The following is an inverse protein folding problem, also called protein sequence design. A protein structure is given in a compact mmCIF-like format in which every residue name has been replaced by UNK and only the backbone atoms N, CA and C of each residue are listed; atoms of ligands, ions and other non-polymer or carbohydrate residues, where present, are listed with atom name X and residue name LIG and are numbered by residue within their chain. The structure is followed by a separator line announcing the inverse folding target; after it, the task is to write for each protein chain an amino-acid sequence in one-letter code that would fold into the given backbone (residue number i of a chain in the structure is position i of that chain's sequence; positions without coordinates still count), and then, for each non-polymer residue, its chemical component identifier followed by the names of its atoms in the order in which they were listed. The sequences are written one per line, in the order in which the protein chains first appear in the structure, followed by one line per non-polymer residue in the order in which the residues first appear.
data_IF_948516688347
#
_entry.id   IF_948516688347
#
_cell.length_a   1.000
_cell.length_b   1.000
_cell.length_c   1.000
_cell.angle_alpha   90.00
_cell.angle_beta   90.00
_cell.angle_gamma   90.00
#
_symmetry.space_group_name_H-M   'P 1'
#
loop_
_entity.id
_entity.type
_entity.pdbx_description
1 polymer ?
#
# COMPACT_ATOMS: atom_id res chain seq x y z
N UNK A 1 -37.84 31.79 4.84
CA UNK A 1 -37.01 32.48 5.87
C UNK A 1 -37.25 31.51 7.19
N UNK A 2 -37.82 30.20 6.91
CA UNK A 2 -38.15 29.26 8.05
C UNK A 2 -36.34 28.32 8.73
N UNK A 3 -35.62 28.41 7.43
CA UNK A 3 -34.15 27.93 8.03
C UNK A 3 -33.76 28.10 8.85
N UNK A 4 -33.61 29.61 9.50
CA UNK A 4 -32.58 30.41 10.61
C UNK A 4 -32.91 30.13 11.77
N UNK A 5 -34.33 30.19 11.74
CA UNK A 5 -34.93 29.76 13.01
C UNK A 5 -35.07 28.55 13.39
N UNK A 6 -34.75 27.56 12.97
CA UNK A 6 -34.23 25.98 12.99
C UNK A 6 -32.76 26.27 13.93
N UNK A 7 -31.73 26.74 13.01
CA UNK A 7 -30.62 26.86 13.98
C UNK A 7 -30.73 27.26 15.00
N UNK A 8 -30.72 28.58 15.75
CA UNK A 8 -31.32 28.86 16.19
C UNK A 8 -31.32 28.58 17.90
N UNK A 9 -32.68 27.39 17.23
CA UNK A 9 -33.76 26.99 18.36
C UNK A 9 -32.69 25.66 18.35
N UNK A 10 -31.68 25.38 17.80
CA UNK A 10 -30.95 23.91 17.50
C UNK A 10 -29.79 24.37 18.83
N UNK A 11 -29.12 25.73 18.47
CA UNK A 11 -28.13 26.47 18.67
C UNK A 11 -28.46 26.47 20.74
N UNK A 12 -30.38 26.73 20.91
CA UNK A 12 -30.35 27.08 22.48
C UNK A 12 -30.90 25.43 23.08
N UNK A 13 -31.19 24.62 22.27
CA UNK A 13 -31.18 23.14 22.72
C UNK A 13 -29.60 22.43 23.65
N UNK A 14 -29.07 22.61 22.50
CA UNK A 14 -27.65 22.21 22.58
C UNK A 14 -27.06 23.08 24.42
N UNK A 15 -27.32 24.05 24.39
CA UNK A 15 -26.96 25.13 25.41
C UNK A 15 -27.64 24.74 26.77
N UNK A 16 -28.84 24.11 26.33
CA UNK A 16 -29.85 23.47 27.52
C UNK A 16 -29.41 22.29 28.26
N UNK A 17 -28.83 21.56 27.43
CA UNK A 17 -28.32 19.96 27.87
C UNK A 17 -26.96 19.92 27.60
N UNK A 18 -26.30 20.59 28.07
CA UNK A 18 -25.00 20.99 27.71
C UNK A 18 -24.29 19.16 27.66
N UNK A 19 -24.48 18.61 29.14
CA UNK A 19 -23.66 17.66 29.62
C UNK A 19 -24.33 15.94 28.98
N UNK A 20 -25.07 16.02 28.17
CA UNK A 20 -25.73 14.79 27.58
C UNK A 20 -25.31 15.39 26.18
N UNK A 21 -25.24 16.51 25.82
CA UNK A 21 -24.70 17.16 24.51
C UNK A 21 -23.55 17.09 23.68
N UNK A 22 -22.50 17.21 25.10
CA UNK A 22 -20.82 16.86 24.61
C UNK A 22 -20.20 15.14 24.96
N UNK A 23 -21.37 14.40 25.66
CA UNK A 23 -21.20 13.18 26.19
C UNK A 23 -21.76 12.64 24.74
N UNK A 24 -22.25 12.93 24.34
CA UNK A 24 -22.92 12.26 22.28
C UNK A 24 -21.98 12.55 21.44
N UNK A 25 -21.92 13.74 21.27
CA UNK A 25 -20.94 14.50 20.26
C UNK A 25 -19.52 13.82 20.70
N UNK A 26 -19.12 13.83 21.74
CA UNK A 26 -17.60 13.84 21.96
C UNK A 26 -17.45 11.78 21.81
N UNK A 27 -18.19 10.91 22.32
CA UNK A 27 -18.31 9.58 22.05
C UNK A 27 -18.46 9.19 20.52
N UNK A 28 -19.76 9.84 19.92
CA UNK A 28 -19.60 9.53 18.21
C UNK A 28 -18.75 10.01 17.48
N UNK A 29 -17.99 11.31 17.86
CA UNK A 29 -16.55 11.34 17.54
C UNK A 29 -15.26 10.42 17.37
N UNK A 30 -15.40 10.34 18.80
CA UNK A 30 -14.53 9.30 18.85
C UNK A 30 -14.36 8.03 18.51
N UNK A 31 -15.76 7.32 18.14
CA UNK A 31 -15.87 6.38 17.76
C UNK A 31 -16.19 6.31 16.11
N UNK A 32 -16.18 7.38 15.28
CA UNK A 32 -16.21 7.71 14.24
C UNK A 32 -14.59 8.05 13.95
N UNK A 33 -13.65 8.67 14.41
CA UNK A 33 -12.12 8.55 13.89
C UNK A 33 -12.03 7.32 14.21
N UNK A 34 -12.07 6.49 14.99
CA UNK A 34 -11.70 4.92 14.65
C UNK A 34 -11.92 4.43 13.66
N UNK A 35 -13.14 4.47 13.26
CA UNK A 35 -13.81 4.19 12.04
C UNK A 35 -13.12 4.57 10.90
N UNK A 36 -12.75 5.52 10.97
CA UNK A 36 -12.28 6.46 9.80
C UNK A 36 -10.66 6.18 9.74
N UNK A 37 -10.01 5.57 10.80
CA UNK A 37 -8.78 5.00 10.79
C UNK A 37 -8.71 4.08 10.17
N UNK A 38 -9.62 2.86 10.78
CA UNK A 38 -9.78 1.50 10.26
C UNK A 38 -10.18 1.38 8.33
N UNK A 39 -11.09 2.10 8.85
CA UNK A 39 -11.15 2.46 7.04
C UNK A 39 -10.38 2.82 5.86
N UNK A 40 -9.13 3.94 6.05
CA UNK A 40 -8.15 4.48 5.56
C UNK A 40 -7.27 2.99 5.33
N UNK A 41 -6.77 2.61 6.91
CA UNK A 41 -6.07 1.59 6.58
C UNK A 41 -6.55 0.08 5.92
N UNK A 42 -7.80 -0.30 6.15
CA UNK A 42 -7.99 -1.18 5.47
C UNK A 42 -8.04 -1.46 3.84
N UNK A 43 -8.19 0.54 3.27
CA UNK A 43 -8.47 0.27 1.57
C UNK A 43 -7.32 0.26 1.20
N UNK A 44 -5.96 0.89 2.18
CA UNK A 44 -4.62 0.97 1.86
C UNK A 44 -3.85 -0.39 1.52
N UNK A 45 -5.01 -1.15 2.10
CA UNK A 45 -4.31 -2.57 2.42
C UNK A 45 -4.70 -3.72 1.28
N UNK A 46 -5.65 -3.63 1.09
CA UNK A 46 -6.59 -3.87 0.05
C UNK A 46 -6.39 -3.49 -1.38
N UNK A 47 -5.95 -2.39 -1.70
CA UNK A 47 -5.48 -2.03 -3.03
C UNK A 47 -4.27 -1.92 -3.31
N UNK A 48 -2.86 -3.01 -2.10
CA UNK A 48 -1.68 -2.99 -2.53
C UNK A 48 -1.88 -3.45 -4.19
N UNK A 49 -0.51 -3.13 -5.21
CA UNK A 49 -0.38 -3.40 -6.41
C UNK A 49 -2.04 -3.23 -7.64
N UNK A 50 -2.93 -2.94 -7.24
CA UNK A 50 -4.24 -2.63 -7.62
C UNK A 50 -3.75 -1.57 -8.70
N UNK A 51 -2.71 -0.75 -8.68
CA UNK A 51 -2.57 0.53 -10.12
C UNK A 51 -1.47 -0.51 -10.90
N UNK A 52 -1.02 -1.81 -10.93
CA UNK A 52 -0.53 -2.27 -12.00
C UNK A 52 -1.77 -2.13 -13.08
N UNK A 53 -1.44 -2.00 -14.45
CA UNK A 53 -1.99 -2.47 -15.13
C UNK A 53 -1.96 -3.71 -15.78
N UNK A 54 -0.77 -3.76 -16.00
CA UNK A 54 -0.84 -5.95 -16.53
C UNK A 54 -0.38 -6.62 -14.77
N UNK A 55 -1.14 -6.30 -13.82
CA UNK A 55 -1.30 -7.11 -12.23
C UNK A 55 -1.80 -8.26 -12.56
N UNK A 56 -2.83 -8.16 -13.26
CA UNK A 56 -3.28 -10.21 -13.90
C UNK A 56 -2.83 -10.84 -14.89
N UNK A 57 -1.65 -10.15 -15.34
CA UNK A 57 -0.82 -10.93 -16.04
C UNK A 57 0.65 -11.20 -15.75
N UNK A 58 1.11 -10.89 -14.48
CA UNK A 58 2.03 -10.88 -13.68
C UNK A 58 1.95 -11.80 -12.17
N UNK A 59 2.93 -12.58 -12.70
CA UNK A 59 3.24 -13.58 -11.80
C UNK A 59 4.51 -13.41 -10.88
N UNK A 60 5.12 -13.76 -9.74
CA UNK A 60 6.04 -13.99 -9.23
C UNK A 60 6.36 -15.51 -9.14
N UNK A 61 7.41 -16.40 -9.68
CA UNK A 61 8.15 -17.91 -9.09
C UNK A 61 8.29 -17.82 -7.76
N UNK A 62 7.45 -18.84 -7.04
CA UNK A 62 8.01 -19.33 -5.86
C UNK A 62 7.79 -20.94 -5.63
N UNK A 63 8.24 -21.34 -4.77
CA UNK A 63 8.38 -22.61 -3.92
C UNK A 63 7.62 -22.68 -3.06
N UNK A 64 7.06 -23.92 -2.46
CA UNK A 64 6.72 -24.59 -0.97
C UNK A 64 6.21 -23.52 0.20
N UNK A 65 7.98 -22.75 0.45
CA UNK A 65 8.41 -21.88 1.34
C UNK A 65 8.48 -20.65 1.24
N UNK A 66 8.82 -20.07 0.03
CA UNK A 66 9.02 -18.77 -0.41
C UNK A 66 9.23 -18.54 -1.75
N UNK A 67 8.45 -17.14 -1.64
CA UNK A 67 8.74 -16.57 -3.19
C UNK A 67 10.14 -15.51 -3.52
N UNK A 68 11.28 -16.52 -4.08
CA UNK A 68 12.70 -16.12 -4.12
C UNK A 68 12.87 -17.41 -4.89
N UNK A 69 14.01 -16.80 -5.86
CA UNK A 69 14.83 -17.72 -6.69
C UNK A 69 16.30 -17.12 -6.53
N UNK A 70 16.71 -17.45 -8.06
CA UNK A 70 18.18 -17.04 -8.53
C UNK A 70 18.02 -16.00 -9.50
N UNK A 71 18.86 -15.25 -9.84
CA UNK A 71 19.26 -13.95 -10.78
C UNK A 71 18.35 -14.94 -12.10
N UNK A 72 19.75 -15.70 -13.04
CA UNK A 72 19.22 -16.25 -13.92
C UNK A 72 17.87 -17.02 -14.40
N UNK A 73 17.49 -17.67 -13.25
CA UNK A 73 15.79 -18.32 -13.47
C UNK A 73 14.89 -17.56 -14.20
N UNK A 74 14.66 -16.44 -13.70
CA UNK A 74 13.66 -15.09 -15.14
C UNK A 74 13.90 -15.51 -16.39
N UNK A 75 15.10 -15.34 -16.66
CA UNK A 75 15.25 -14.98 -18.05
C UNK A 75 15.59 -16.73 -18.57
N UNK A 76 16.19 -17.62 -17.77
CA UNK A 76 15.41 -19.35 -18.60
C UNK A 76 14.21 -19.47 -18.81
N UNK A 77 13.20 -19.45 -17.44
CA UNK A 77 12.17 -19.20 -18.38
C UNK A 77 11.71 -19.36 -19.26
N UNK A 78 11.99 -17.32 -19.57
CA UNK A 78 11.27 -16.76 -20.24
C UNK A 78 11.79 -17.45 -22.04
N UNK A 79 13.27 -17.94 -22.10
CA UNK A 79 13.71 -18.86 -23.21
C UNK A 79 13.17 -20.13 -23.38
N UNK A 80 12.48 -21.02 -22.36
CA UNK A 80 11.77 -22.06 -22.57
C UNK A 80 10.10 -22.03 -22.81
N UNK A 81 9.74 -21.07 -22.24
CA UNK A 81 8.31 -20.97 -22.41
C UNK A 81 7.53 -19.64 -23.15
N UNK A 82 7.06 -19.95 -24.42
CA UNK A 82 6.67 -18.58 -24.77
C UNK A 82 5.33 -17.67 -24.37
N UNK A 83 4.97 -18.75 -23.68
CA UNK A 83 3.87 -17.89 -22.96
C UNK A 83 4.41 -16.71 -22.05
N UNK A 84 5.62 -16.69 -21.88
CA UNK A 84 5.92 -15.61 -21.12
C UNK A 84 6.89 -14.20 -22.02
N UNK A 85 5.57 -13.10 -21.89
CA UNK A 85 6.21 -11.74 -22.96
C UNK A 85 7.01 -11.45 -22.32
N UNK A 86 7.35 -11.57 -20.77
CA UNK A 86 8.85 -10.15 -20.66
C UNK A 86 8.75 -10.65 -19.25
N UNK A 87 10.02 -10.44 -18.64
CA UNK A 87 10.63 -11.02 -16.92
C UNK A 87 10.87 -9.99 -16.11
N UNK A 88 11.08 -9.44 -15.65
CA UNK A 88 11.90 -8.81 -13.93
C UNK A 88 12.20 -9.22 -12.93
N UNK A 89 13.59 -9.91 -12.90
CA UNK A 89 14.04 -9.93 -11.38
C UNK A 89 14.23 -8.71 -10.61
N UNK A 90 13.70 -9.06 -9.72
CA UNK A 90 13.75 -7.93 -8.86
C UNK A 90 14.54 -8.45 -7.63
N UNK A 91 15.94 -7.93 -7.00
CA UNK A 91 16.11 -8.28 -5.27
C UNK A 91 16.25 -6.79 -4.51
N UNK A 92 15.20 -6.73 -3.33
CA UNK A 92 14.75 -5.67 -2.64
C UNK A 92 15.03 -6.81 -1.22
N UNK A 93 14.85 -5.69 -0.09
CA UNK A 93 15.11 -5.79 0.96
C UNK A 93 16.62 -6.23 1.86
N UNK A 94 17.86 -7.13 0.75
CA UNK A 94 18.91 -7.33 0.60
C UNK A 94 19.97 -6.31 1.08
N UNK A 95 19.33 -5.22 0.66
CA UNK A 95 20.47 -4.12 0.77
C UNK A 95 19.83 -2.65 1.59
N UNK A 96 19.25 -2.92 2.31
CA UNK A 96 18.62 -1.93 3.50
C UNK A 96 19.38 -1.31 4.03
N UNK A 97 19.35 0.51 4.49
CA UNK A 97 19.85 1.30 4.81
C UNK A 97 21.50 1.20 4.80
N UNK A 98 22.29 0.78 3.57
CA UNK A 98 23.61 1.44 2.77
C UNK A 98 23.43 2.24 3.18
N UNK A 99 24.97 2.86 3.14
CA UNK A 99 25.19 4.04 3.26
C UNK A 99 26.01 4.31 2.08
N UNK A 100 25.31 5.49 1.65
CA UNK A 100 25.67 6.31 0.59
C UNK A 100 26.07 7.72 0.36
N UNK A 101 26.94 8.61 -0.60
CA UNK A 101 27.43 9.34 -0.27
C UNK A 101 27.28 10.29 -1.65
N UNK A 102 26.90 11.53 -1.98
CA UNK A 102 26.37 12.45 -2.57
C UNK A 102 26.86 14.20 -2.31
N UNK A 103 27.56 14.63 -3.03
CA UNK A 103 27.80 16.33 -2.39
C UNK A 103 27.97 16.31 -0.74
N UNK A 104 28.85 16.04 -0.30
CA UNK A 104 29.75 15.97 0.81
C UNK A 104 28.47 15.28 2.44
N UNK A 105 27.24 14.79 1.33
CA UNK A 105 25.91 14.35 2.31
C UNK A 105 26.37 12.86 2.55
N UNK A 106 26.14 11.97 3.66
CA UNK A 106 26.38 11.01 3.73
C UNK A 106 24.88 10.35 4.62
N UNK A 107 24.01 9.69 3.60
CA UNK A 107 22.49 9.24 3.95
C UNK A 107 22.77 7.47 4.10
N UNK A 108 21.74 6.99 4.72
CA UNK A 108 21.34 5.68 4.60
C UNK A 108 20.24 5.54 3.27
N UNK A 109 20.39 4.49 2.39
CA UNK A 109 19.49 4.50 1.60
C UNK A 109 19.05 3.04 1.20
N UNK A 110 18.02 2.36 0.80
CA UNK A 110 17.09 0.91 0.21
C UNK A 110 17.67 1.22 -1.20
N UNK A 111 18.42 0.00 -1.06
CA UNK A 111 18.71 0.05 -2.70
C UNK A 111 18.14 -1.29 -3.13
N UNK A 112 17.23 -0.93 -4.11
CA UNK A 112 16.68 -2.19 -4.72
C UNK A 112 17.51 -2.48 -6.15
N UNK A 113 17.38 -3.81 -6.65
CA UNK A 113 18.04 -4.36 -8.04
C UNK A 113 17.11 -4.81 -8.98
N UNK A 114 17.12 -4.24 -10.30
CA UNK A 114 16.05 -5.09 -11.09
C UNK A 114 16.51 -4.84 -12.50
N UNK A 115 15.94 -5.81 -13.32
CA UNK A 115 16.05 -5.24 -14.96
C UNK A 115 15.61 -4.49 -15.28
N UNK A 116 16.10 -3.96 -16.69
CA UNK A 116 16.21 -2.59 -17.13
C UNK A 116 14.90 -2.45 -17.84
N UNK A 117 14.08 -3.90 -17.94
CA UNK A 117 13.00 -3.19 -18.34
C UNK A 117 12.05 -2.89 -17.31
N UNK A 118 12.23 -2.79 -16.03
CA UNK A 118 11.42 -2.56 -14.85
C UNK A 118 10.34 -1.70 -14.75
N UNK A 119 10.71 -0.36 -15.54
CA UNK A 119 9.23 0.82 -15.56
C UNK A 119 8.25 0.52 -16.34
N UNK A 120 9.06 -0.53 -17.96
CA UNK A 120 7.82 -1.20 -18.91
C UNK A 120 7.37 -2.34 -18.26
N UNK A 121 7.81 -2.97 -17.28
CA UNK A 121 7.05 -4.31 -16.87
C UNK A 121 6.34 -3.53 -15.71
N UNK A 122 6.51 -3.01 -14.46
CA UNK A 122 5.47 -2.13 -13.64
C UNK A 122 5.36 -0.54 -14.12
N UNK A 123 3.96 -0.68 -13.44
CA UNK A 123 3.20 0.41 -13.89
C UNK A 123 4.04 1.54 -12.67
N UNK A 124 5.30 1.52 -12.36
CA UNK A 124 5.37 2.34 -11.52
C UNK A 124 5.83 4.19 -12.34
N UNK A 125 5.66 5.06 -11.67
CA UNK A 125 5.56 6.43 -12.18
C UNK A 125 7.01 6.79 -12.07
N UNK A 126 7.64 7.14 -13.41
CA UNK A 126 8.76 7.96 -13.41
C UNK A 126 8.20 9.12 -13.57
N UNK A 127 9.44 10.31 -13.13
CA UNK A 127 9.32 11.72 -12.84
C UNK A 127 9.77 12.57 -13.97
N UNK A 128 10.90 12.16 -14.00
CA UNK A 128 12.35 12.52 -14.82
C UNK A 128 12.90 11.20 -15.15
N UNK A 129 13.84 11.69 -16.66
CA UNK A 129 14.07 10.57 -17.78
C UNK A 129 13.21 9.54 -18.76
N UNK A 130 14.10 9.00 -19.46
CA UNK A 130 13.28 7.72 -20.14
C UNK A 130 13.12 6.55 -19.92
N UNK A 131 11.53 5.96 -19.84
CA UNK A 131 11.31 4.36 -18.96
C UNK A 131 12.37 3.34 -20.29
N UNK A 132 12.98 3.81 -20.81
CA UNK A 132 13.87 2.70 -21.87
C UNK A 132 15.08 3.08 -21.80
N UNK A 133 15.86 4.12 -21.04
CA UNK A 133 16.94 4.25 -20.97
C UNK A 133 17.62 4.99 -19.62
N UNK A 134 16.72 5.26 -18.88
CA UNK A 134 17.39 5.27 -16.93
C UNK A 134 17.69 4.18 -16.58
N UNK A 135 17.68 2.48 -16.99
CA UNK A 135 18.42 1.76 -16.28
C UNK A 135 19.22 0.82 -17.45
N UNK A 136 19.61 1.43 -18.63
CA UNK A 136 20.10 1.12 -19.62
C UNK A 136 21.97 0.38 -19.06
N UNK A 137 22.65 1.32 -18.65
CA UNK A 137 23.85 1.35 -18.51
C UNK A 137 24.46 0.65 -16.77
N UNK A 138 24.98 -0.01 -16.40
CA UNK A 138 24.89 -0.92 -14.84
C UNK A 138 25.28 0.08 -14.40
N UNK A 139 25.81 1.09 -14.83
CA UNK A 139 25.96 2.20 -13.51
C UNK A 139 24.97 3.25 -13.60
N UNK A 140 23.66 3.01 -14.06
CA UNK A 140 22.56 3.57 -13.95
C UNK A 140 22.16 3.55 -13.01
N UNK A 141 21.35 4.70 -12.19
CA UNK A 141 20.60 4.75 -11.04
C UNK A 141 19.20 5.53 -11.22
N UNK A 142 18.16 4.65 -10.68
CA UNK A 142 17.09 5.96 -10.86
C UNK A 142 16.83 6.24 -9.00
N UNK A 143 16.45 7.30 -8.29
CA UNK A 143 16.30 7.75 -7.24
C UNK A 143 14.81 8.29 -7.43
N UNK A 144 13.83 7.75 -5.80
CA UNK A 144 12.93 8.02 -5.37
C UNK A 144 12.90 9.53 -4.99
N UNK A 145 11.62 10.54 -5.19
CA UNK A 145 11.40 11.87 -5.13
C UNK A 145 11.65 12.26 -3.42
N UNK A 146 11.63 11.72 -2.95
CA UNK A 146 11.65 11.34 -1.17
C UNK A 146 12.78 11.61 -1.41
N UNK A 147 13.65 10.51 -1.83
CA UNK A 147 15.26 10.45 -1.32
C UNK A 147 16.05 11.87 -2.25
N UNK A 148 15.77 12.05 -3.46
CA UNK A 148 16.37 13.18 -4.31
C UNK A 148 16.10 14.26 -3.61
N UNK A 149 14.97 14.81 -2.72
CA UNK A 149 15.02 16.19 -2.10
C UNK A 149 15.26 16.27 -0.67
N UNK A 150 15.80 15.10 -0.72
CA UNK A 150 16.86 15.03 1.14
C UNK A 150 18.69 14.90 0.77
N UNK A 151 18.79 14.60 -0.54
CA UNK A 151 20.11 14.42 -0.75
C UNK A 151 20.30 15.58 -1.80
N UNK A 152 20.20 15.85 -2.78
CA UNK A 152 20.12 16.92 -3.72
C UNK A 152 19.75 18.11 -3.29
N UNK A 153 18.23 18.57 -2.25
CA UNK A 153 17.24 19.45 -1.94
C UNK A 153 16.36 19.99 -3.15
N UNK A 154 16.91 21.21 -3.84
CA UNK A 154 16.06 21.89 -5.16
C UNK A 154 17.55 21.57 -6.02
N UNK A 155 18.62 21.18 -6.09
CA UNK A 155 19.15 20.54 -7.04
C UNK A 155 18.31 19.79 -8.18
N UNK A 156 18.83 19.57 -9.41
CA UNK A 156 18.20 18.29 -10.56
C UNK A 156 19.28 17.17 -9.71
N UNK A 157 18.42 16.11 -9.23
CA UNK A 157 19.38 15.26 -9.36
C UNK A 157 20.08 14.44 -10.57
N UNK A 158 19.23 14.51 -11.65
CA UNK A 158 19.58 13.60 -13.42
C UNK A 158 21.13 14.10 -13.71
N UNK A 159 22.00 13.49 -14.05
CA UNK A 159 23.31 13.51 -13.96
C UNK A 159 24.45 13.64 -12.87
N UNK A 160 23.79 13.58 -11.62
CA UNK A 160 25.06 14.27 -10.63
C UNK A 160 24.93 12.56 -10.58
N UNK A 161 26.11 12.08 -9.32
CA UNK A 161 26.80 10.57 -8.91
C UNK A 161 26.58 10.53 -7.63
N UNK A 162 26.25 9.37 -7.48
CA UNK A 162 26.16 9.13 -6.45
C UNK A 162 27.40 7.34 -5.90
N UNK A 163 28.25 7.88 -4.46
CA UNK A 163 28.71 6.89 -4.35
C UNK A 163 28.30 5.76 -3.49
N UNK A 164 28.23 4.66 -3.56
CA UNK A 164 27.48 3.63 -2.81
C UNK A 164 28.71 2.73 -2.32
N UNK A 165 29.66 2.82 -2.46
CA UNK A 165 30.85 2.20 -1.88
C UNK A 165 32.00 2.85 -1.81
N UNK A 166 33.14 2.21 -1.68
CA UNK A 166 34.64 2.88 -2.25
C UNK A 166 35.10 3.29 -3.68
N UNK A 167 34.63 1.78 -3.95
CA UNK A 167 34.91 1.58 -5.24
C UNK A 167 34.14 1.75 -6.73
N UNK A 168 32.60 1.81 -6.40
CA UNK A 168 31.51 1.81 -6.87
C UNK A 168 30.93 3.24 -6.89
N UNK A 169 30.26 4.41 -8.17
CA UNK A 169 29.53 4.97 -8.13
C UNK A 169 28.68 5.03 -8.91
N UNK A 170 27.46 5.31 -8.93
CA UNK A 170 25.98 5.28 -10.00
C UNK A 170 26.20 6.73 -10.41
N UNK A 171 25.59 6.72 -11.37
CA UNK A 171 24.45 8.24 -12.11
C UNK A 171 22.95 8.44 -11.67
N UNK A 172 23.03 9.27 -11.44
CA UNK A 172 21.40 9.32 -11.51
C UNK A 172 20.85 9.49 -13.23
N UNK A 173 20.05 8.33 -13.49
CA UNK A 173 19.94 9.08 -15.03
C UNK A 173 18.38 8.96 -14.92
N UNK A 174 17.32 8.54 -13.61
CA UNK A 174 15.57 9.22 -13.40
C UNK A 174 15.72 9.29 -12.08
N UNK A 175 14.33 10.21 -11.80
CA UNK A 175 13.73 10.49 -10.57
C UNK A 175 12.36 9.59 -10.61
N UNK A 176 11.89 9.10 -10.00
CA UNK A 176 10.89 7.53 -9.94
C UNK A 176 10.45 8.56 -8.56
N UNK A 177 8.55 8.25 -8.57
CA UNK A 177 7.80 8.70 -7.57
C UNK A 177 8.23 7.24 -6.53
N UNK A 178 7.66 7.62 -5.30
CA UNK A 178 7.98 6.86 -3.66
C UNK A 178 7.24 5.38 -4.19
N UNK A 179 7.87 4.16 -4.07
CA UNK A 179 7.28 2.93 -3.79
C UNK A 179 6.79 3.25 -3.16
N UNK A 180 5.26 3.29 -3.01
CA UNK A 180 3.99 3.10 -1.54
C UNK A 180 3.03 1.68 -2.85
N UNK A 181 2.36 1.52 -1.25
CA UNK A 181 1.16 0.47 -1.41
C UNK A 181 1.58 -0.34 -2.32
N UNK A 182 2.88 -1.28 -2.57
CA UNK A 182 3.41 -2.43 -3.23
C UNK A 182 3.99 -3.28 -2.26
N UNK A 183 3.73 -4.41 -3.20
CA UNK A 183 4.21 -5.93 -2.60
C UNK A 183 5.89 -5.48 -2.97
N UNK A 184 6.70 -4.69 -3.76
CA UNK A 184 7.98 -4.52 -4.17
C UNK A 184 8.68 -3.26 -2.95
N UNK A 185 8.93 -3.93 -2.15
CA UNK A 185 9.45 -2.56 -0.98
C UNK A 185 9.69 -1.41 -1.44
N UNK A 186 9.63 -0.22 -0.34
CA UNK A 186 10.13 0.63 -0.53
C UNK A 186 11.60 1.38 -1.08
N UNK A 187 12.10 2.37 -2.32
CA UNK A 187 13.21 1.86 -2.65
C UNK A 187 13.53 3.14 -2.72
N UNK A 188 15.36 3.81 -2.35
CA UNK A 188 15.60 5.23 -2.48
C UNK A 188 16.56 5.50 -3.75
N UNK A 189 17.32 3.61 -4.00
CA UNK A 189 17.36 3.91 -5.24
C UNK A 189 17.59 2.56 -5.70
N UNK A 190 16.75 2.69 -7.07
CA UNK A 190 16.86 1.58 -8.29
C UNK A 190 17.76 1.31 -9.35
N UNK A 191 18.84 0.03 -9.12
CA UNK A 191 20.06 -0.03 -9.59
C UNK A 191 19.50 -0.94 -10.40
N UNK A 192 20.28 -1.65 -11.62
CA UNK A 192 20.59 -2.22 -12.56
C UNK A 192 20.86 -3.42 -12.67
N UNK A 193 20.13 -4.83 -12.02
CA UNK A 193 20.37 -6.10 -11.23
C UNK A 193 22.05 -6.52 -11.61
N UNK A 194 22.67 -6.31 -13.47
CA UNK A 194 23.97 -6.65 -12.78
C UNK A 194 24.95 -5.83 -12.25
N UNK A 195 24.30 -5.04 -11.57
CA UNK A 195 25.60 -4.17 -10.76
C UNK A 195 25.70 -4.56 -9.29
N UNK A 196 24.73 -6.32 -8.94
CA UNK A 196 24.57 -6.27 -7.64
C UNK A 196 25.88 -6.64 -7.32
N UNK A 197 26.12 -7.38 -8.46
CA UNK A 197 28.18 -8.52 -8.14
C UNK A 197 28.93 -7.56 -7.67
N UNK A 198 28.95 -6.39 -7.42
CA UNK A 198 29.86 -5.43 -6.62
C UNK A 198 29.20 -5.53 -5.05
N UNK A 199 28.59 -5.85 -4.98
CA UNK A 199 28.03 -5.59 -3.66
C UNK A 199 28.28 -7.47 -3.39
N UNK A 200 27.24 -8.13 -4.27
CA UNK A 200 27.50 -9.27 -2.85
C UNK A 200 27.96 -10.74 -4.89
N UNK A 201 29.37 -10.77 -4.93
CA UNK A 201 29.48 -11.78 -6.35
C UNK A 201 28.47 -12.62 -6.26
N UNK A 202 28.07 -13.97 -5.40
CA UNK A 202 26.99 -15.10 -5.41
C UNK A 202 25.90 -14.49 -5.75
N UNK A 203 25.18 -13.01 -6.43
CA UNK A 203 24.11 -12.73 -7.00
C UNK A 203 24.22 -12.68 -8.32
N UNK A 204 25.44 -13.10 -9.27
CA UNK A 204 25.58 -12.69 -10.54
C UNK A 204 24.65 -13.43 -11.49
N UNK A 205 24.42 -13.38 -12.49
CA UNK A 205 24.10 -13.22 -14.07
C UNK A 205 24.14 -15.12 -14.33
N UNK A 206 25.12 -15.21 -14.24
CA UNK A 206 25.90 -16.80 -14.04
C UNK A 206 25.50 -17.42 -12.89
N UNK A 207 25.37 -17.06 -11.84
CA UNK A 207 25.01 -17.84 -10.51
C UNK A 207 24.07 -18.67 -9.97
N UNK A 208 24.02 -19.69 -10.17
CA UNK A 208 22.63 -20.42 -9.95
C UNK A 208 22.93 -21.12 -8.55
N UNK A 209 24.36 -20.62 -8.35
CA UNK A 209 24.13 -21.45 -7.02
C UNK A 209 23.32 -20.22 -5.47
N UNK A 210 22.92 -19.12 -6.03
CA UNK A 210 22.50 -18.63 -4.87
C UNK A 210 20.59 -18.79 -5.65
N UNK A 211 20.01 -19.31 -4.18
CA UNK A 211 18.47 -18.84 -4.58
C UNK A 211 17.78 -18.43 -3.45
N UNK A 212 18.03 -17.37 -2.80
CA UNK A 212 17.52 -16.57 -1.50
C UNK A 212 17.14 -15.04 -1.89
N UNK A 213 18.07 -14.33 -3.00
CA UNK A 213 17.67 -13.20 -2.94
C UNK A 213 17.06 -12.61 -3.61
N UNK A 214 16.22 -13.23 -5.00
CA UNK A 214 15.83 -12.95 -6.47
C UNK A 214 14.57 -13.20 -5.99
N UNK A 215 13.20 -12.31 -6.24
CA UNK A 215 11.79 -12.48 -6.72
C UNK A 215 11.83 -12.46 -8.24
N UNK A 216 11.95 -13.82 -9.05
CA UNK A 216 11.07 -13.33 -10.40
C UNK A 216 10.27 -13.14 -10.45
N UNK A 217 9.76 -12.30 -11.01
CA UNK A 217 8.48 -11.24 -11.63
C UNK A 217 8.43 -11.70 -13.54
N UNK A 218 7.07 -12.38 -13.87
CA UNK A 218 6.68 -12.94 -15.34
C UNK A 218 5.60 -12.02 -15.54
N UNK A 219 5.87 -11.65 -16.69
CA UNK A 219 4.54 -11.36 -17.42
C UNK A 219 4.13 -12.46 -18.58
N UNK A 220 2.88 -12.95 -18.23
CA UNK A 220 2.47 -13.45 -19.55
C UNK A 220 1.81 -12.62 -20.53
N UNK A 221 1.94 -13.37 -21.68
CA UNK A 221 1.36 -12.78 -22.86
C UNK A 221 -0.14 -12.87 -23.13
N UNK A 222 -0.95 -11.91 -23.47
CA UNK A 222 -2.43 -11.69 -22.92
C UNK A 222 -3.16 -13.03 -23.55
N UNK A 223 -3.67 -13.92 -22.48
CA UNK A 223 -4.57 -14.49 -22.79
C UNK A 223 -4.08 -16.19 -22.35
N UNK A 224 -2.81 -16.19 -22.29
CA UNK A 224 -1.50 -17.30 -21.66
C UNK A 224 -1.91 -17.48 -20.10
N UNK A 225 -2.05 -19.03 -20.17
CA UNK A 225 -1.74 -19.16 -18.82
C UNK A 225 -0.92 -20.15 -18.20
N UNK A 226 0.38 -20.22 -17.73
CA UNK A 226 1.57 -21.45 -17.22
C UNK A 226 0.84 -22.05 -16.05
N UNK A 227 0.33 -21.64 -15.29
CA UNK A 227 0.08 -22.46 -14.41
C UNK A 227 -0.12 -23.74 -14.19
N UNK A 228 -0.71 -24.28 -15.33
CA UNK A 228 -0.90 -25.69 -15.53
C UNK A 228 0.49 -26.28 -16.00
N UNK A 229 1.33 -25.66 -16.16
CA UNK A 229 2.32 -26.23 -16.79
C UNK A 229 3.90 -26.56 -15.27
N UNK A 230 3.53 -25.73 -14.35
CA UNK A 230 4.60 -25.68 -12.99
C UNK A 230 5.07 -27.04 -12.30
N UNK A 231 4.39 -28.41 -13.26
CA UNK A 231 4.94 -29.41 -12.89
C UNK A 231 6.09 -29.59 -13.40
N UNK A 232 6.11 -29.13 -15.47
CA UNK A 232 7.19 -29.06 -15.88
C UNK A 232 8.35 -28.27 -15.37
N UNK A 233 7.62 -27.08 -15.58
CA UNK A 233 8.88 -26.45 -14.78
C UNK A 233 9.33 -26.59 -13.95
N UNK A 234 9.38 -27.51 -12.81
CA UNK A 234 9.58 -28.08 -11.72
C UNK A 234 10.77 -28.54 -12.35
N UNK A 235 10.37 -29.55 -13.03
CA UNK A 235 10.93 -30.36 -14.11
C UNK A 235 12.43 -29.85 -14.63
N UNK A 236 11.90 -28.64 -15.35
CA UNK A 236 13.12 -28.04 -16.08
C UNK A 236 14.03 -27.50 -15.40
N UNK A 237 13.96 -27.30 -14.00
CA UNK A 237 14.44 -26.24 -12.98
C UNK A 237 15.58 -27.62 -12.30
N UNK A 238 15.38 -28.54 -12.75
CA UNK A 238 16.26 -29.68 -12.14
C UNK A 238 17.60 -29.89 -12.70
N UNK A 239 17.50 -29.30 -14.34
CA UNK A 239 18.15 -29.19 -15.34
C UNK A 239 19.02 -28.28 -14.52
N UNK A 240 19.21 -27.30 -14.15
CA UNK A 240 19.99 -26.14 -13.96
C UNK A 240 20.06 -25.35 -12.84
N UNK A 241 19.04 -25.51 -11.69
CA UNK A 241 19.07 -24.85 -10.28
C UNK A 241 19.01 -25.83 -9.41
N UNK A 242 20.07 -25.51 -8.64
CA UNK A 242 20.60 -26.62 -7.66
C UNK A 242 19.57 -26.81 -6.94
N UNK A 243 18.70 -26.44 -5.97
CA UNK A 243 17.22 -26.54 -5.02
C UNK A 243 16.70 -27.56 -5.19
N UNK A 244 16.25 -27.50 -6.90
CA UNK A 244 15.11 -28.27 -7.56
C UNK A 244 15.92 -30.13 -7.74
N UNK A 245 17.25 -29.26 -8.42
CA UNK A 245 18.45 -30.62 -8.66
C UNK A 245 18.25 -31.57 -7.17
N UNK A 246 18.55 -30.93 -6.16
CA UNK A 246 18.92 -31.63 -5.05
C UNK A 246 17.80 -31.98 -4.24
N UNK A 247 16.18 -31.84 -4.83
CA UNK A 247 15.03 -32.29 -4.38
C UNK A 247 15.05 -31.51 -3.04
N UNK A 248 15.08 -29.85 -2.63
CA UNK A 248 15.48 -29.25 -1.25
C UNK A 248 13.79 -28.80 -1.84
N UNK A 249 13.65 -28.51 -3.34
CA UNK A 249 12.50 -28.18 -3.45
C UNK A 249 11.72 -28.52 -4.73
N UNK A 250 10.09 -28.97 -4.33
CA UNK A 250 9.60 -29.98 -5.43
C UNK A 250 8.62 -29.11 -6.58
N UNK A 251 7.79 -28.47 -5.81
CA UNK A 251 6.79 -27.63 -6.76
C UNK A 251 7.37 -26.25 -7.21
N UNK A 252 6.90 -26.11 -8.00
CA UNK A 252 7.06 -24.36 -8.49
C UNK A 252 5.40 -23.72 -8.83
N UNK A 253 5.69 -22.71 -7.80
CA UNK A 253 4.37 -21.92 -7.73
C UNK A 253 3.97 -20.55 -8.52
N UNK A 254 3.66 -20.58 -8.91
CA UNK A 254 2.89 -19.22 -9.72
C UNK A 254 2.13 -18.45 -9.13
N UNK A 255 1.94 -17.50 -8.40
CA UNK A 255 1.36 -16.44 -7.27
C UNK A 255 1.32 -14.62 -8.19
N UNK A 256 -0.46 -15.17 -8.30
CA UNK A 256 -0.50 -13.55 -9.14
C UNK A 256 -0.13 -12.36 -7.89
N UNK A 257 0.72 -11.18 -9.02
CA UNK A 257 1.17 -10.22 -8.29
C UNK A 257 -0.41 -9.62 -7.48
N UNK A 258 -1.95 -9.82 -7.75
CA UNK A 258 -2.79 -8.93 -7.05
C UNK A 258 -2.94 -9.97 -5.80
N UNK A 259 -2.49 -10.91 -5.51
CA UNK A 259 -2.50 -12.10 -4.71
C UNK A 259 -1.19 -12.11 -3.55
N UNK A 260 0.39 -11.75 -4.34
CA UNK A 260 1.46 -12.09 -3.82
C UNK A 260 1.60 -11.16 -2.30
N UNK A 261 1.26 -9.56 -2.06
CA UNK A 261 0.94 -8.94 -0.83
C UNK A 261 0.34 -9.88 0.36
N UNK A 262 -0.53 -10.40 -0.09
CA UNK A 262 -1.64 -11.64 0.91
C UNK A 262 -1.19 -12.71 0.87
N UNK A 263 -0.54 -13.56 0.62
CA UNK A 263 0.34 -14.98 0.21
C UNK A 263 0.57 -15.51 1.34
N UNK A 264 0.19 -16.74 1.66
CA UNK A 264 0.74 -17.19 2.56
C UNK A 264 2.33 -17.91 2.78
N UNK A 265 2.74 -17.74 1.27
CA UNK A 265 4.15 -17.65 0.81
C UNK A 265 4.70 -16.21 1.01
N UNK A 266 5.60 -16.40 1.89
CA UNK A 266 6.21 -15.01 2.02
C UNK A 266 7.68 -15.01 1.21
N UNK A 267 8.09 -13.81 0.98
CA UNK A 267 9.41 -13.58 0.13
C UNK A 267 10.43 -12.49 0.66
N UNK A 268 11.19 -11.82 -0.41
CA UNK A 268 12.04 -10.57 0.14
C UNK A 268 10.84 -9.45 0.08
N UNK A 269 9.78 -9.70 -0.38
CA UNK A 269 8.76 -8.12 -0.57
C UNK A 269 8.26 -7.73 0.38
N UNK A 270 7.12 -6.80 0.70
CA UNK A 270 6.30 -6.50 1.72
C UNK A 270 5.24 -7.52 1.43
N UNK A 271 4.57 -8.09 3.03
CA UNK A 271 3.44 -8.53 3.12
C UNK A 271 2.73 -8.31 4.22
N UNK A 272 1.48 -8.65 3.88
CA UNK A 272 0.42 -7.93 4.60
C UNK A 272 -0.17 -9.66 5.38
N UNK A 273 -1.12 -9.22 6.23
CA UNK A 273 -2.09 -10.72 7.04
C UNK A 273 -3.61 -10.12 6.54
N UNK A 274 -3.86 -10.91 5.54
CA UNK A 274 -5.48 -10.84 5.36
C UNK A 274 -6.64 -11.41 6.30
N UNK A 275 -5.81 -11.77 7.44
CA UNK A 275 -7.16 -12.32 8.67
C UNK A 275 -6.90 -11.06 9.24
N UNK A 276 -6.02 -10.23 9.52
CA UNK A 276 -5.72 -8.84 10.36
C UNK A 276 -6.61 -7.87 9.96
N UNK A 277 -6.64 -8.12 8.66
CA UNK A 277 -7.47 -7.12 8.19
C UNK A 277 -8.94 -7.35 8.51
N UNK A 278 -9.19 -8.73 8.25
CA UNK A 278 -10.64 -8.92 8.31
C UNK A 278 -11.16 -8.67 9.97
N UNK A 279 -10.31 -9.06 10.55
CA UNK A 279 -10.50 -8.60 12.15
C UNK A 279 -10.68 -7.53 12.44
N UNK A 280 -9.64 -6.50 12.05
CA UNK A 280 -9.83 -5.09 12.39
C UNK A 280 -11.07 -4.09 11.52
N UNK A 281 -11.65 -4.87 10.24
CA UNK A 281 -12.96 -4.58 9.72
C UNK A 281 -13.92 -4.71 10.31
N UNK A 282 -13.99 -6.22 11.08
CA UNK A 282 -15.17 -6.87 11.90
C UNK A 282 -15.12 -5.73 13.07
N UNK A 283 -13.91 -5.32 13.93
CA UNK A 283 -13.96 -4.57 15.20
C UNK A 283 -14.38 -2.71 14.87
N UNK A 284 -14.17 -2.08 13.50
CA UNK A 284 -14.61 -1.21 12.80
C UNK A 284 -16.07 -1.09 13.29
N UNK A 285 -16.94 -2.52 12.34
CA UNK A 285 -18.30 -2.24 12.12
C UNK A 285 -18.90 -2.30 13.95
N UNK A 286 -18.15 -3.01 14.59
CA UNK A 286 -18.52 -3.56 16.11
C UNK A 286 -18.27 -1.78 16.78
N UNK A 287 -17.57 -1.11 16.26
CA UNK A 287 -17.01 0.33 16.86
C UNK A 287 -18.37 0.91 16.42
N UNK A 288 -19.17 0.73 15.08
CA UNK A 288 -19.90 1.50 14.64
C UNK A 288 -21.27 1.53 14.95
N UNK A 289 -21.47 -0.07 15.30
CA UNK A 289 -22.69 -0.15 15.72
C UNK A 289 -22.56 -0.05 17.46
N UNK A 290 -22.22 -0.15 18.24
CA UNK A 290 -21.71 0.68 19.87
C UNK A 290 -21.92 2.37 19.55
N UNK A 291 -21.66 3.02 18.50
CA UNK A 291 -21.54 4.38 18.58
C UNK A 291 -23.29 4.55 18.02
N UNK A 292 -24.06 3.36 17.45
CA UNK A 292 -24.96 4.21 16.89
C UNK A 292 -26.32 3.79 18.00
N UNK A 293 -25.83 2.36 18.56
CA UNK A 293 -26.43 2.39 20.24
C UNK A 293 -26.42 3.39 21.33
N UNK A 294 -24.92 3.85 21.54
CA UNK A 294 -25.12 4.82 22.51
C UNK A 294 -26.06 5.99 21.93
N UNK A 295 -26.05 6.83 20.74
CA UNK A 295 -26.58 7.01 19.99
C UNK A 295 -28.47 7.15 20.41
N UNK A 296 -28.72 5.97 20.07
CA UNK A 296 -29.95 5.35 20.62
C UNK A 296 -30.91 5.42 22.19
N UNK A 297 -29.91 5.34 22.79
CA UNK A 297 -29.47 5.09 24.23
C UNK A 297 -29.78 6.49 24.55
N UNK A 298 -29.03 7.47 24.62
CA UNK A 298 -29.13 9.02 24.85
C UNK A 298 -30.17 9.53 24.02
N UNK A 299 -30.81 8.93 23.02
CA UNK A 299 -31.90 9.65 22.65
C UNK A 299 -33.14 9.34 23.44
N UNK A 300 -33.03 8.01 24.03
CA UNK A 300 -34.44 7.50 24.18
C UNK A 300 -34.33 8.00 25.77
N UNK A 301 -32.97 7.87 26.67
CA UNK A 301 -33.78 8.80 27.76
C UNK A 301 -33.80 10.26 27.29
N UNK A 302 -33.62 10.99 26.72
CA UNK A 302 -34.54 12.17 26.66
C UNK A 302 -35.37 12.16 25.94
N UNK A 303 -36.20 11.19 25.68
CA UNK A 303 -37.68 11.45 24.92
C UNK A 303 -38.32 11.92 25.83
N UNK A 304 -38.32 11.57 27.52
CA UNK A 304 -39.40 12.17 28.15
C UNK A 304 -39.98 14.14 28.10
N UNK A 305 -38.37 14.09 28.33
CA UNK A 305 -38.55 16.04 27.93
C UNK A 305 -38.57 16.23 26.83
N UNK A 306 -38.35 15.32 25.41
CA UNK A 306 -38.76 15.62 24.38
C UNK A 306 -40.13 16.21 23.78
N UNK A 307 -40.70 14.70 24.59
CA UNK A 307 -42.53 14.47 24.61
C UNK A 307 -43.08 16.18 25.01
N UNK A 308 -42.60 16.57 25.95
CA UNK A 308 -43.31 17.56 26.51
C UNK A 308 -43.14 18.92 25.71
N UNK A 309 -41.63 19.23 25.16
CA UNK A 309 -41.41 20.26 24.34
C UNK A 309 -42.55 19.82 22.58
N UNK A 310 -42.90 18.46 22.29
CA UNK A 310 -43.54 18.64 21.17
C UNK A 310 -44.95 18.79 21.59
N UNK A 311 -45.45 18.26 22.94
CA UNK A 311 -46.96 18.31 22.99
C UNK A 311 -47.01 20.00 23.07
N UNK A 312 -46.18 20.66 23.71
CA UNK A 312 -46.03 22.17 23.73
C UNK A 312 -46.71 22.53 22.54
N UNK A 313 -45.22 21.96 21.75
CA UNK A 313 -45.57 22.72 20.43
C UNK A 313 -47.18 22.60 19.19
N UNK A 314 -47.23 21.34 19.81
CA UNK A 314 -48.28 20.88 18.99
C UNK A 314 -49.48 21.44 19.28
N UNK A 315 -49.60 21.91 20.64
CA UNK A 315 -50.81 23.06 21.13
C UNK A 315 -50.56 24.29 20.25
N UNK A 316 -49.81 24.70 20.24
CA UNK A 316 -49.08 26.02 19.72
C UNK A 316 -49.89 26.40 18.08
N UNK A 317 -49.89 24.54 17.27
CA UNK A 317 -50.13 24.40 15.96
C UNK A 317 -49.42 24.15 15.29
N UNK A 318 -48.21 23.30 15.49
CA UNK A 318 -47.22 22.74 14.76
C UNK A 318 -47.76 21.32 14.20
N UNK A 319 -47.36 21.34 12.61
CA UNK A 319 -47.57 19.90 11.97
C UNK A 319 -47.01 18.72 12.64
N UNK A 320 -47.61 17.79 12.34
CA UNK A 320 -46.36 16.35 12.87
C UNK A 320 -45.31 16.49 11.77
N UNK A 321 -45.67 16.98 11.13
CA UNK A 321 -44.50 17.15 9.60
C UNK A 321 -43.26 17.94 9.71
N UNK A 322 -43.55 19.34 10.61
CA UNK A 322 -42.57 19.97 11.14
C UNK A 322 -41.70 19.87 12.26
N UNK A 323 -42.67 18.80 12.94
CA UNK A 323 -42.08 18.03 14.12
C UNK A 323 -40.91 16.91 13.72
N UNK A 324 -41.25 16.58 12.82
CA UNK A 324 -40.51 14.79 12.76
C UNK A 324 -38.93 15.55 11.46
N UNK A 325 -39.26 16.77 10.49
CA UNK A 325 -38.34 17.15 10.41
C UNK A 325 -37.32 18.12 11.18
N UNK A 326 -37.86 18.94 11.88
CA UNK A 326 -36.77 19.03 13.13
C UNK A 326 -35.89 18.21 14.01
N UNK A 327 -36.57 16.84 14.21
CA UNK A 327 -36.00 15.95 14.45
C UNK A 327 -34.82 15.72 13.93
N UNK A 328 -35.28 15.56 12.55
CA UNK A 328 -34.48 15.36 11.91
C UNK A 328 -33.23 16.01 11.32
N UNK A 329 -33.24 17.32 11.25
CA UNK A 329 -32.69 18.35 11.21
C UNK A 329 -31.55 18.70 12.47
N UNK A 330 -31.64 18.16 13.31
CA UNK A 330 -31.36 17.75 15.14
C UNK A 330 -30.09 17.22 15.11
N UNK A 331 -30.92 15.94 14.74
CA UNK A 331 -30.17 14.64 14.84
C UNK A 331 -28.26 14.38 13.74
N UNK A 332 -28.95 15.00 12.29
CA UNK A 332 -28.28 14.97 11.36
C UNK A 332 -26.99 16.81 11.56
N UNK A 333 -27.66 17.46 12.21
CA UNK A 333 -26.51 18.37 12.41
C UNK A 333 -25.93 17.88 14.15
N UNK A 334 -25.98 17.12 14.70
CA UNK A 334 -25.08 16.25 15.82
C UNK A 334 -24.23 15.15 14.77
N UNK A 335 -25.09 14.09 14.28
CA UNK A 335 -23.70 13.56 13.39
C UNK A 335 -22.88 14.08 12.70
N UNK A 336 -23.36 15.32 11.76
CA UNK A 336 -22.35 16.23 10.76
C UNK A 336 -21.28 16.97 11.82
N UNK A 337 -21.75 17.22 13.30
CA UNK A 337 -20.45 17.65 14.07
C UNK A 337 -19.75 16.66 14.66
N UNK A 338 -20.25 15.81 15.17
CA UNK A 338 -19.38 14.81 15.45
C UNK A 338 -18.25 14.12 14.05
N UNK A 339 -18.89 14.16 13.40
CA UNK A 339 -18.08 13.53 12.33
C UNK A 339 -17.05 14.61 11.85
N UNK A 340 -17.19 16.05 11.75
CA UNK A 340 -16.48 16.73 11.35
C UNK A 340 -14.87 17.01 12.36
N UNK A 341 -15.54 16.67 13.72
CA UNK A 341 -15.01 16.55 14.96
C UNK A 341 -14.06 14.99 14.67
N UNK A 342 -14.54 13.84 14.53
CA UNK A 342 -14.11 12.35 14.38
C UNK A 342 -13.20 12.56 13.27
N UNK A 343 -13.17 13.30 11.92
CA UNK A 343 -12.20 13.76 10.96
C UNK A 343 -10.84 14.59 11.33
N UNK A 344 -11.34 15.78 12.10
CA UNK A 344 -10.26 16.30 12.57
C UNK A 344 -9.28 15.36 13.66
N UNK A 345 -9.96 14.70 14.62
CA UNK A 345 -9.14 13.65 15.16
C UNK A 345 -8.35 12.88 15.07
N UNK A 346 -9.15 11.88 13.97
CA UNK A 346 -8.53 11.03 12.66
C UNK A 346 -6.87 12.12 12.16
N UNK A 347 -7.07 13.30 11.66
CA UNK A 347 -6.00 13.65 11.09
C UNK A 347 -4.85 13.98 11.86
N UNK A 348 -5.23 14.63 13.10
CA UNK A 348 -4.27 14.83 14.37
C UNK A 348 -3.37 13.74 14.91
N UNK A 349 -3.77 12.71 14.49
CA UNK A 349 -3.03 11.08 15.06
C UNK A 349 -2.54 10.98 13.77
N UNK A 350 -2.79 11.11 12.43
CA UNK A 350 -1.89 10.55 11.35
C UNK A 350 -0.51 11.88 11.01
N UNK A 351 -0.96 12.81 11.66
CA UNK A 351 0.28 13.96 11.72
C UNK A 351 1.41 13.82 12.04
#
# INVERSE_FOLDING_TARGET
MNNLLNIKSFLKFLGKNKAYTVIDVFGLSVSLMFVILISIYTVQELSVDKFQEHGDRIYAVAYEEGVVTGVPVAYRLQERYPEIERVCPVISNNFNSMIVWANDKKMNANLCFADSSFFNFFSFKLLSGDKNRVLQARNNAVISRTFANKLFGTDDPVGQSIRISDSTSVMVTGVMEDIKNSAIPYTDLLLRIEGVTEFNGSLGMDRYNNAGATTAFLMMKPGADLRPKTDDIATYMKEFFWPYKMELWKKVILIPMNELYFSPIKGNGNSGDKRFVIVLMSVGILILIFAVFNYINLTVAQAGQRAKEMATRRLLGSSRGELFMRLMVESTSLTVISFILGLLFAMAVTS
#
